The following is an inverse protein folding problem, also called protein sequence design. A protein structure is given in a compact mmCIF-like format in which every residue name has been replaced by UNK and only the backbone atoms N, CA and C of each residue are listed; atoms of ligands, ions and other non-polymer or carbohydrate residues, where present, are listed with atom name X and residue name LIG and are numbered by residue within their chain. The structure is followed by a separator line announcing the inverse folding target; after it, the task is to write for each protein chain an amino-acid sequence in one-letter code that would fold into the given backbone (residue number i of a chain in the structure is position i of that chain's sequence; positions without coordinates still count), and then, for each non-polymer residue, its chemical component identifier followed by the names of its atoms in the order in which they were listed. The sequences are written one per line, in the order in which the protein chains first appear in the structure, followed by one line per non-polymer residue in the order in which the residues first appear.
data_IF_367288095325
#
_entry.id   IF_367288095325
#
_cell.length_a   1.000
_cell.length_b   1.000
_cell.length_c   1.000
_cell.angle_alpha   90.00
_cell.angle_beta   90.00
_cell.angle_gamma   90.00
#
_symmetry.space_group_name_H-M   'P 1'
#
loop_
_entity.id
_entity.type
_entity.pdbx_description
1 polymer ?
#
# COMPACT_ATOMS: atom_id res chain seq x y z
N UNK A 1 -14.20 23.27 -21.51
CA UNK A 1 -13.88 21.74 -21.81
C UNK A 1 -12.69 21.10 -20.59
N UNK A 2 -11.32 21.18 -20.70
CA UNK A 2 -10.50 20.41 -20.10
C UNK A 2 -10.68 20.87 -18.61
N UNK A 3 -11.23 21.54 -18.12
CA UNK A 3 -11.75 22.31 -16.81
C UNK A 3 -12.94 21.37 -16.56
N UNK A 4 -13.97 21.59 -17.42
CA UNK A 4 -15.39 20.97 -17.05
C UNK A 4 -14.82 19.19 -16.78
N UNK A 5 -14.19 18.65 -17.62
CA UNK A 5 -13.94 17.52 -17.88
C UNK A 5 -13.29 17.36 -16.51
N UNK A 6 -12.69 18.17 -15.76
CA UNK A 6 -11.35 18.30 -14.52
C UNK A 6 -12.84 18.40 -13.25
N UNK A 7 -13.29 19.20 -13.71
CA UNK A 7 -14.55 19.56 -12.58
C UNK A 7 -15.47 18.51 -12.73
N UNK A 8 -16.15 17.73 -13.53
CA UNK A 8 -17.12 16.80 -13.87
C UNK A 8 -15.95 15.03 -12.93
N UNK A 9 -14.83 14.96 -13.45
CA UNK A 9 -13.91 13.83 -12.74
C UNK A 9 -13.48 14.35 -11.16
N UNK A 10 -13.56 15.38 -10.85
CA UNK A 10 -12.89 15.77 -9.19
C UNK A 10 -14.72 15.67 -8.54
N UNK A 11 -15.65 16.00 -9.26
CA UNK A 11 -16.85 16.21 -8.48
C UNK A 11 -17.64 14.63 -8.08
N UNK A 12 -17.49 13.40 -9.34
CA UNK A 12 -17.25 12.25 -9.17
C UNK A 12 -16.92 11.42 -8.43
N UNK A 13 -15.46 11.60 -7.66
CA UNK A 13 -14.58 10.89 -6.88
C UNK A 13 -14.88 11.02 -5.56
N UNK A 14 -15.44 9.57 -5.04
CA UNK A 14 -15.40 9.59 -3.24
C UNK A 14 -13.33 9.79 -3.07
N UNK A 15 -13.16 10.79 -2.16
CA UNK A 15 -11.77 10.43 -1.79
C UNK A 15 -11.88 10.44 -0.10
N UNK A 16 -11.12 9.39 0.71
CA UNK A 16 -11.04 9.18 1.85
C UNK A 16 -9.56 9.74 2.21
N UNK A 17 -9.21 10.66 3.08
CA UNK A 17 -7.93 11.43 3.28
C UNK A 17 -7.13 10.31 4.05
N UNK A 18 -5.81 9.39 2.84
CA UNK A 18 -4.22 8.47 2.99
C UNK A 18 -3.67 9.38 3.34
N UNK A 19 -2.59 9.08 4.06
CA UNK A 19 -1.19 9.74 4.28
C UNK A 19 0.08 9.09 3.82
N UNK A 20 1.12 8.68 3.44
CA UNK A 20 2.44 8.44 3.07
C UNK A 20 2.78 8.48 4.14
N UNK A 21 4.03 7.73 4.33
CA UNK A 21 5.31 8.07 5.21
C UNK A 21 6.40 7.30 4.22
N UNK A 22 7.67 7.59 4.43
CA UNK A 22 9.16 6.89 3.61
C UNK A 22 9.99 7.50 4.25
N UNK A 23 10.45 6.49 4.91
CA UNK A 23 12.12 6.64 5.62
C UNK A 23 13.26 6.35 4.81
N UNK A 24 14.98 6.91 5.05
CA UNK A 24 15.94 6.95 4.62
C UNK A 24 17.12 6.59 5.56
N UNK A 25 18.11 5.84 5.51
CA UNK A 25 19.45 6.42 6.26
C UNK A 25 19.86 7.04 6.80
N UNK A 26 20.44 6.80 8.38
CA UNK A 26 21.66 6.94 9.12
C UNK A 26 21.70 5.20 9.67
N UNK A 27 23.03 4.86 10.23
CA UNK A 27 23.96 3.76 10.79
C UNK A 27 24.23 4.10 11.95
N UNK A 28 23.74 4.05 13.42
CA UNK A 28 23.89 4.31 14.36
C UNK A 28 24.11 2.54 15.26
N UNK A 29 24.70 1.95 15.87
CA UNK A 29 24.98 0.93 16.78
C UNK A 29 24.81 1.30 18.20
N UNK A 30 23.74 0.86 19.03
CA UNK A 30 23.81 -0.05 19.97
C UNK A 30 22.47 -0.40 20.57
N UNK A 31 22.23 -1.40 21.11
CA UNK A 31 21.79 -3.02 22.26
C UNK A 31 20.69 -2.25 23.12
N UNK A 32 19.53 -3.05 23.85
CA UNK A 32 19.56 -3.67 24.58
C UNK A 32 17.97 -3.62 25.19
N UNK A 33 17.01 -4.45 25.20
CA UNK A 33 16.40 -4.91 25.89
C UNK A 33 15.26 -4.37 26.93
N UNK A 34 13.73 -5.02 25.61
CA UNK A 34 12.39 -5.69 25.97
C UNK A 34 11.96 -6.69 25.82
N UNK A 35 11.96 -8.00 26.77
CA UNK A 35 11.37 -9.23 25.74
C UNK A 35 10.67 -9.86 26.51
N UNK A 36 10.63 -9.57 28.21
CA UNK A 36 9.73 -10.44 28.88
C UNK A 36 8.58 -10.29 29.17
N UNK A 37 8.19 -8.86 29.42
CA UNK A 37 6.90 -8.69 29.77
C UNK A 37 6.11 -8.91 29.04
N UNK A 38 6.07 -8.57 27.87
CA UNK A 38 4.97 -8.65 26.81
C UNK A 38 4.32 -10.19 27.04
N UNK A 39 5.05 -11.08 26.90
CA UNK A 39 4.38 -12.81 27.02
C UNK A 39 3.38 -12.86 27.90
N UNK A 40 3.47 -12.05 28.92
CA UNK A 40 2.82 -12.15 30.39
C UNK A 40 1.45 -11.74 30.12
N UNK A 41 1.20 -10.95 29.44
CA UNK A 41 0.02 -9.69 29.02
C UNK A 41 -0.69 -10.82 27.97
N UNK A 42 0.50 -10.81 26.60
CA UNK A 42 -0.42 -11.67 25.83
C UNK A 42 -1.50 -13.19 26.13
N UNK A 43 -0.86 -13.24 27.62
CA UNK A 43 -1.53 -14.72 28.01
C UNK A 43 -2.76 -14.15 29.29
N UNK A 44 -2.77 -12.81 29.38
CA UNK A 44 -3.73 -12.97 30.03
C UNK A 44 -5.17 -12.23 29.54
N UNK A 45 -4.72 -11.50 27.98
CA UNK A 45 -5.91 -11.46 27.01
C UNK A 45 -6.00 -12.30 25.83
N UNK A 46 -6.94 -12.56 25.46
CA UNK A 46 -7.03 -13.72 24.24
C UNK A 46 -6.44 -13.32 23.11
N UNK A 47 -5.82 -12.65 22.84
CA UNK A 47 -4.63 -12.26 21.66
C UNK A 47 -4.18 -13.39 21.17
N UNK A 48 -4.70 -13.51 19.71
CA UNK A 48 -4.29 -14.41 18.70
C UNK A 48 -3.04 -13.84 18.10
N UNK A 49 -1.85 -14.42 18.21
CA UNK A 49 -0.44 -13.55 17.42
C UNK A 49 -0.53 -13.13 16.07
N UNK A 50 -0.29 -12.13 15.66
CA UNK A 50 -0.53 -12.09 14.11
C UNK A 50 -0.10 -13.17 12.94
N UNK A 51 -0.34 -13.56 12.13
CA UNK A 51 -0.32 -14.71 11.07
C UNK A 51 -0.17 -14.48 9.91
N UNK A 52 0.94 -15.03 9.32
CA UNK A 52 1.33 -14.42 7.72
C UNK A 52 0.06 -15.68 7.10
N UNK A 53 -0.44 -15.58 6.07
CA UNK A 53 -1.13 -16.05 4.85
C UNK A 53 -0.44 -16.90 4.03
N UNK A 54 0.00 -17.60 4.00
CA UNK A 54 0.96 -18.96 3.04
C UNK A 54 -0.22 -19.38 2.08
N UNK A 55 -1.42 -19.55 2.41
CA UNK A 55 -1.76 -20.72 1.58
C UNK A 55 -2.62 -20.00 0.55
N UNK A 56 -2.71 -20.40 -0.60
CA UNK A 56 -3.17 -19.43 -2.16
C UNK A 56 -4.66 -20.30 -1.63
N UNK A 57 -5.49 -20.91 -1.11
CA UNK A 57 -6.61 -20.97 -0.88
C UNK A 57 -6.96 -19.78 -0.28
N UNK A 58 -6.44 -19.77 1.07
CA UNK A 58 -6.74 -18.67 1.70
C UNK A 58 -6.74 -17.72 1.10
N UNK A 59 -5.49 -17.00 0.82
CA UNK A 59 -5.70 -16.23 -0.21
C UNK A 59 -6.84 -15.61 -1.03
N UNK A 60 -7.05 -16.95 -1.78
CA UNK A 60 -8.36 -16.98 -2.80
C UNK A 60 -9.72 -16.63 -2.35
N UNK A 61 -9.71 -16.90 -0.69
CA UNK A 61 -11.18 -16.72 -0.07
C UNK A 61 -11.19 -15.42 0.69
N UNK A 62 -9.40 -14.82 1.14
CA UNK A 62 -9.93 -12.80 1.49
C UNK A 62 -9.95 -12.72 0.43
N UNK A 63 -9.15 -12.61 -1.09
CA UNK A 63 -9.74 -12.11 -2.08
C UNK A 63 -11.23 -11.59 -2.61
N UNK A 64 -11.91 -13.19 -2.55
CA UNK A 64 -13.34 -13.25 -2.63
C UNK A 64 -14.37 -11.92 -1.45
N UNK A 65 -13.52 -12.20 -0.37
CA UNK A 65 -14.41 -11.40 1.05
C UNK A 65 -13.87 -9.64 0.50
N UNK A 66 -13.10 -9.62 -0.07
CA UNK A 66 -12.63 -8.23 0.09
C UNK A 66 -13.20 -7.85 -1.30
N UNK A 67 -13.71 -8.21 -2.19
CA UNK A 67 -14.29 -8.10 -3.89
C UNK A 67 -16.30 -8.22 -3.22
N UNK A 68 -16.29 -9.03 -2.12
CA UNK A 68 -17.74 -9.07 -1.63
C UNK A 68 -18.30 -7.75 -0.88
N UNK A 69 -17.11 -6.91 -0.64
CA UNK A 69 -17.14 -6.03 0.29
C UNK A 69 -17.97 -5.01 -0.27
N UNK A 70 -19.33 -4.28 -0.96
CA UNK A 70 -19.52 -3.81 -2.48
C UNK A 70 -19.24 -2.02 -1.98
N UNK A 71 -19.62 -1.75 -1.00
CA UNK A 71 -19.54 -0.04 -0.16
C UNK A 71 -18.04 -0.01 0.57
N UNK A 72 -17.00 -0.37 0.76
CA UNK A 72 -16.50 0.35 0.88
C UNK A 72 -14.73 0.08 0.05
N UNK A 73 -14.32 1.49 0.13
CA UNK A 73 -13.17 1.69 -1.06
C UNK A 73 -11.73 1.10 -0.17
N UNK A 74 -12.01 1.07 1.42
CA UNK A 74 -11.03 0.39 2.04
C UNK A 74 -10.25 -0.61 1.47
N UNK A 75 -10.90 -1.83 1.33
CA UNK A 75 -10.60 -3.24 0.63
C UNK A 75 -10.23 -3.48 -0.92
N UNK A 76 -10.41 -2.45 -1.47
CA UNK A 76 -9.97 -2.39 -2.91
C UNK A 76 -8.15 -2.93 -2.78
N UNK A 77 -7.63 -2.09 -2.17
CA UNK A 77 -5.70 -2.20 -2.53
C UNK A 77 -5.82 -3.46 -2.11
N UNK A 78 -6.77 -4.36 -1.02
CA UNK A 78 -5.84 -5.46 -1.04
C UNK A 78 -6.82 -6.63 -1.69
N UNK A 79 -7.68 -6.39 -2.38
CA UNK A 79 -8.09 -7.40 -3.41
C UNK A 79 -7.42 -7.09 -4.71
N UNK A 80 -7.30 -5.97 -5.08
CA UNK A 80 -6.11 -5.90 -6.34
C UNK A 80 -4.78 -6.84 -5.87
N UNK A 81 -4.31 -6.10 -4.49
CA UNK A 81 -2.98 -6.94 -4.12
C UNK A 81 -2.97 -8.44 -4.56
N UNK A 82 -3.97 -8.91 -4.14
CA UNK A 82 -4.41 -10.60 -4.23
C UNK A 82 -4.14 -11.28 -5.57
N UNK A 83 -5.12 -10.00 -6.22
CA UNK A 83 -5.49 -10.61 -7.46
C UNK A 83 -4.13 -10.56 -8.06
N UNK A 84 -2.89 -9.60 -8.42
CA UNK A 84 -2.15 -9.54 -8.90
C UNK A 84 -1.10 -10.55 -8.72
N UNK A 85 -0.86 -10.55 -7.14
CA UNK A 85 -0.01 -11.92 -6.78
C UNK A 85 -0.72 -13.17 -7.26
N UNK A 86 -1.70 -13.45 -7.72
CA UNK A 86 -2.43 -14.96 -7.17
C UNK A 86 -2.47 -14.81 -9.43
N UNK A 87 -2.27 -14.14 -10.00
CA UNK A 87 -2.52 -13.95 -11.15
C UNK A 87 -1.01 -13.58 -12.34
N UNK A 88 0.20 -13.43 -11.38
CA UNK A 88 1.62 -13.62 -11.46
C UNK A 88 1.47 -12.31 -12.73
N UNK A 89 0.61 -11.37 -12.30
CA UNK A 89 0.87 -9.92 -12.94
C UNK A 89 2.62 -9.17 -12.70
N UNK A 90 2.87 -8.98 -11.47
CA UNK A 90 4.02 -8.71 -11.08
C UNK A 90 5.42 -9.62 -10.65
N UNK A 91 5.65 -9.69 -11.58
CA UNK A 91 6.34 -11.51 -11.43
C UNK A 91 7.72 -10.69 -11.09
N UNK A 92 8.14 -9.81 -10.63
CA UNK A 92 9.35 -9.23 -9.73
C UNK A 92 8.58 -8.60 -8.30
N UNK A 93 7.16 -8.40 -8.24
CA UNK A 93 6.68 -8.46 -6.77
C UNK A 93 6.01 -9.40 -6.11
N UNK A 94 6.42 -9.83 -5.09
CA UNK A 94 5.55 -10.62 -4.05
C UNK A 94 4.49 -9.71 -3.13
N UNK A 95 3.36 -9.99 -2.88
CA UNK A 95 2.45 -9.96 -2.20
C UNK A 95 2.52 -10.49 -0.64
N UNK A 96 2.56 -10.22 0.70
CA UNK A 96 2.82 -10.58 1.78
C UNK A 96 1.34 -10.18 2.58
N UNK A 97 0.44 -11.13 3.16
CA UNK A 97 -0.83 -10.59 3.84
C UNK A 97 -0.30 -11.13 5.62
N UNK A 98 -0.67 -10.16 6.05
CA UNK A 98 -0.96 -10.99 7.56
C UNK A 98 -1.88 -10.35 8.46
N UNK A 99 -2.44 -11.29 9.39
CA UNK A 99 -3.87 -11.27 9.92
C UNK A 99 -3.86 -10.82 11.23
N UNK A 100 -4.36 -10.41 11.85
CA UNK A 100 -4.53 -10.31 13.52
C UNK A 100 -6.05 -9.92 14.07
N UNK A 101 -6.13 -10.84 15.14
CA UNK A 101 -7.79 -11.23 15.16
C UNK A 101 -7.26 -10.71 16.62
N UNK A 102 -8.35 -9.63 17.22
CA UNK A 102 -8.13 -9.71 18.34
C UNK A 102 -9.73 -9.52 19.27
N UNK A 103 -10.10 -8.90 20.12
CA UNK A 103 -11.48 -9.08 20.93
C UNK A 103 -12.57 -8.26 19.74
N UNK A 104 -12.14 -7.12 19.57
CA UNK A 104 -12.73 -6.04 19.15
C UNK A 104 -12.75 -6.00 17.49
N UNK A 105 -11.51 -6.27 17.19
CA UNK A 105 -11.15 -5.86 15.78
C UNK A 105 -10.29 -6.77 14.66
N UNK A 106 -10.35 -6.59 13.69
CA UNK A 106 -9.58 -8.08 12.58
C UNK A 106 -8.24 -6.78 11.85
N UNK A 107 -7.52 -6.68 12.44
CA UNK A 107 -6.40 -5.86 11.66
C UNK A 107 -5.88 -6.63 10.27
N UNK A 108 -5.43 -6.15 9.12
CA UNK A 108 -5.11 -6.62 7.81
C UNK A 108 -3.77 -5.77 7.84
N UNK A 109 -2.58 -6.46 7.44
CA UNK A 109 -1.27 -5.76 7.21
C UNK A 109 -0.30 -6.29 5.92
N UNK A 110 -1.00 -5.36 5.11
CA UNK A 110 -0.01 -6.36 3.51
C UNK A 110 0.79 -5.66 3.21
N UNK A 111 2.05 -6.29 2.81
CA UNK A 111 3.64 -5.75 1.93
C UNK A 111 3.82 -6.21 0.30
N UNK A 112 3.88 -5.02 0.01
CA UNK A 112 4.50 -5.58 -1.65
C UNK A 112 6.17 -5.38 -1.59
N UNK A 113 6.44 -6.75 -1.80
CA UNK A 113 8.20 -6.57 -1.71
C UNK A 113 8.33 -6.54 -3.15
N UNK A 114 9.22 -5.43 -3.66
CA UNK A 114 9.61 -5.66 -5.18
C UNK A 114 11.11 -6.25 -4.76
N UNK A 115 11.46 -7.22 -6.04
CA UNK A 115 12.53 -8.25 -5.92
C UNK A 115 13.85 -6.97 -6.64
N UNK A 116 13.43 -5.62 -6.75
CA UNK A 116 14.81 -5.20 -7.50
C UNK A 116 15.88 -4.44 -6.33
N UNK A 117 14.87 -4.22 -5.34
CA UNK A 117 15.37 -3.66 -4.02
C UNK A 117 15.92 -4.77 -2.64
N UNK A 118 16.79 -5.49 -3.31
CA UNK A 118 17.16 -6.65 -2.55
C UNK A 118 17.69 -6.75 -1.16
N UNK A 119 18.55 -5.57 -1.18
CA UNK A 119 18.91 -4.78 0.39
C UNK A 119 18.35 -3.44 0.62
N UNK A 120 17.29 -3.27 0.34
CA UNK A 120 16.62 -1.68 0.46
C UNK A 120 15.39 -1.69 1.32
N UNK A 121 14.80 -0.78 1.07
CA UNK A 121 13.49 -0.29 1.81
C UNK A 121 12.39 -0.06 0.63
N UNK A 122 12.47 -1.37 -0.32
CA UNK A 122 11.50 -1.50 -1.54
C UNK A 122 10.34 -1.77 -1.08
N UNK A 123 10.06 -1.74 0.02
CA UNK A 123 8.31 -2.40 0.82
C UNK A 123 7.70 -1.11 0.84
N UNK A 124 6.50 -1.62 0.34
CA UNK A 124 5.10 -1.04 0.08
C UNK A 124 3.79 -1.95 1.17
N UNK A 125 3.65 -0.89 2.19
CA UNK A 125 2.89 -1.25 3.16
C UNK A 125 1.42 -0.91 3.14
N UNK A 126 0.73 -1.83 2.90
CA UNK A 126 -0.76 -1.12 3.02
C UNK A 126 -1.79 -1.53 4.35
N UNK A 127 -2.74 -1.00 4.84
CA UNK A 127 -3.30 -1.71 6.41
C UNK A 127 -4.43 -1.27 5.99
N UNK A 128 -5.39 -2.03 6.74
CA UNK A 128 -6.73 -1.73 7.13
C UNK A 128 -7.26 -2.57 8.21
N UNK A 129 -8.41 -1.67 8.92
CA UNK A 129 -9.23 -3.15 9.82
C UNK A 129 -10.47 -3.54 9.80
N UNK A 130 -11.11 -4.24 10.14
CA UNK A 130 -12.73 -4.24 10.81
C UNK A 130 -12.77 -4.12 12.01
N UNK A 131 -14.12 -3.89 12.45
CA UNK A 131 -14.05 -3.51 14.30
C UNK A 131 -13.61 -1.92 14.29
N UNK A 132 -13.51 -2.05 15.93
CA UNK A 132 -12.98 -0.62 16.39
C UNK A 132 -11.35 -0.75 16.93
N UNK A 133 -11.08 0.33 16.07
CA UNK A 133 -9.75 0.92 15.82
C UNK A 133 -8.80 1.03 17.46
N UNK A 134 -8.19 0.37 17.71
CA UNK A 134 -7.41 0.54 18.87
C UNK A 134 -5.60 0.50 18.69
N UNK A 135 -5.62 1.76 18.78
CA UNK A 135 -4.12 2.04 18.48
C UNK A 135 -2.89 0.68 18.80
N UNK A 136 -2.81 0.25 20.11
CA UNK A 136 -2.10 -0.17 21.07
C UNK A 136 -2.27 -1.77 20.61
N UNK A 137 -3.10 -2.60 20.12
CA UNK A 137 -3.28 -3.49 19.11
C UNK A 137 -2.70 -3.80 18.02
N UNK A 138 -3.21 -2.82 17.08
CA UNK A 138 -2.68 -2.17 16.09
C UNK A 138 -1.35 -2.10 15.81
N UNK A 139 -0.29 -1.31 16.94
CA UNK A 139 0.88 -1.03 16.79
C UNK A 139 1.54 -2.53 17.08
N UNK A 140 1.10 -3.78 18.02
CA UNK A 140 1.54 -4.63 18.26
C UNK A 140 1.64 -5.49 16.84
N UNK A 141 0.09 -5.75 16.84
CA UNK A 141 0.30 -6.44 15.41
C UNK A 141 1.17 -6.18 14.39
N UNK A 142 1.58 -4.51 13.76
CA UNK A 142 2.14 -4.03 12.70
C UNK A 142 3.71 -4.61 13.39
N UNK A 143 4.19 -4.28 14.74
CA UNK A 143 5.80 -4.78 15.02
C UNK A 143 5.76 -6.57 14.74
N UNK A 144 4.70 -7.27 14.87
CA UNK A 144 4.79 -8.71 14.85
C UNK A 144 4.87 -9.30 13.13
N UNK A 145 4.13 -8.11 12.68
CA UNK A 145 4.04 -8.78 11.01
C UNK A 145 5.45 -8.44 10.71
N UNK A 146 5.88 -7.06 11.18
CA UNK A 146 7.23 -6.26 9.88
C UNK A 146 8.22 -5.98 10.82
N UNK A 147 8.57 -7.69 11.83
CA UNK A 147 9.64 -8.09 12.34
C UNK A 147 11.22 -7.67 12.02
N UNK A 148 11.27 -7.68 10.53
CA UNK A 148 12.47 -6.96 9.33
C UNK A 148 11.77 -5.82 9.26
N UNK A 149 12.15 -4.76 10.50
CA UNK A 149 11.76 -3.29 9.30
C UNK A 149 12.30 -2.55 8.36
N UNK A 150 13.84 -2.90 7.99
CA UNK A 150 14.35 -2.67 7.07
C UNK A 150 13.95 -3.05 5.56
N UNK A 151 12.60 -3.69 5.38
CA UNK A 151 12.18 -3.96 4.12
C UNK A 151 11.07 -2.83 3.55
N UNK A 152 10.65 -2.08 5.12
CA UNK A 152 9.58 -0.93 5.03
C UNK A 152 10.11 0.28 3.93
N UNK A 153 9.51 0.72 3.07
CA UNK A 153 10.18 1.83 2.35
C UNK A 153 9.21 3.11 1.79
N UNK A 154 7.80 2.46 2.31
CA UNK A 154 6.42 3.13 1.88
C UNK A 154 5.66 2.55 2.65
N UNK A 155 4.62 3.25 3.53
CA UNK A 155 3.29 3.45 4.43
C UNK A 155 2.57 4.29 3.37
N UNK A 156 1.22 3.28 2.87
CA UNK A 156 0.09 3.96 2.51
C UNK A 156 -1.02 3.66 2.98
N UNK A 157 -1.95 4.34 3.75
CA UNK A 157 -2.61 4.25 4.95
C UNK A 157 -3.84 5.37 5.07
N UNK A 158 -5.23 4.91 5.91
CA UNK A 158 -5.67 6.14 6.01
C UNK A 158 -4.90 6.89 7.48
N UNK A 159 -5.31 7.92 7.76
CA UNK A 159 -5.18 8.67 8.69
C UNK A 159 -4.79 7.88 10.01
N UNK A 160 -5.96 7.14 10.28
CA UNK A 160 -5.87 6.45 11.73
C UNK A 160 -4.57 5.42 12.34
N UNK A 161 -4.30 5.24 10.50
CA UNK A 161 -3.20 4.07 10.65
C UNK A 161 -1.98 5.23 11.20
N UNK A 162 -1.78 5.88 10.18
CA UNK A 162 -0.91 6.53 10.51
C UNK A 162 -0.26 7.12 11.28
N UNK A 163 -0.95 8.12 11.38
CA UNK A 163 -0.92 8.96 13.14
C UNK A 163 -0.02 7.79 14.20
N UNK A 164 -0.57 7.18 14.39
CA UNK A 164 0.30 6.32 16.00
C UNK A 164 1.23 5.69 15.20
N UNK A 165 1.71 5.29 14.19
CA UNK A 165 2.82 4.77 12.97
C UNK A 165 3.64 6.24 13.04
N UNK A 166 3.61 7.56 13.35
CA UNK A 166 4.44 8.02 12.88
C UNK A 166 5.30 8.49 14.28
N UNK A 167 4.46 8.28 15.51
CA UNK A 167 4.66 8.59 17.32
C UNK A 167 5.91 7.50 17.07
N UNK A 168 5.22 5.89 16.82
CA UNK A 168 5.46 4.49 16.79
C UNK A 168 7.61 4.85 16.33
N UNK A 169 7.01 5.03 15.24
CA UNK A 169 8.30 5.00 14.45
C UNK A 169 9.78 6.09 14.70
N UNK A 170 8.91 6.87 15.22
CA UNK A 170 10.01 8.28 16.00
C UNK A 170 10.49 7.82 17.26
N UNK A 171 9.79 6.83 18.04
CA UNK A 171 10.38 6.50 19.15
C UNK A 171 10.94 5.44 19.04
N UNK A 172 10.75 4.74 17.88
CA UNK A 172 11.47 3.19 17.63
C UNK A 172 12.48 3.71 16.89
N UNK A 173 12.89 4.84 16.14
CA UNK A 173 13.73 5.07 14.87
C UNK A 173 14.51 4.48 14.95
N UNK A 174 15.61 4.01 15.94
CA UNK A 174 16.67 3.09 15.52
C UNK A 174 16.34 1.67 14.87
N UNK A 175 15.03 1.09 14.63
CA UNK A 175 14.41 -0.37 14.58
C UNK A 175 13.98 0.15 12.67
N UNK A 176 13.22 1.53 12.75
CA UNK A 176 13.23 1.98 11.35
C UNK A 176 12.96 2.68 10.65
N UNK A 177 14.86 3.41 11.33
CA UNK A 177 14.89 4.62 10.38
C UNK A 177 13.67 5.82 10.20
N UNK A 178 14.72 7.31 10.35
CA UNK A 178 14.22 8.06 10.53
C UNK A 178 12.99 8.76 9.32
N UNK A 179 11.79 8.98 9.53
CA UNK A 179 11.16 9.50 8.49
C UNK A 179 11.19 10.37 7.74
N UNK A 180 11.63 10.32 6.50
CA UNK A 180 11.95 10.99 5.66
C UNK A 180 10.79 11.90 4.96
N UNK A 181 9.64 11.61 5.06
CA UNK A 181 8.33 12.49 4.35
C UNK A 181 6.69 12.07 4.69
N UNK A 182 6.03 12.88 4.94
CA UNK A 182 4.61 12.51 5.37
C UNK A 182 4.04 13.47 4.14
N UNK A 183 2.94 12.82 3.42
CA UNK A 183 2.25 13.34 2.42
C UNK A 183 0.78 12.90 2.60
N UNK A 184 -0.22 13.96 2.52
CA UNK A 184 -1.69 13.58 2.52
C UNK A 184 -1.75 13.50 1.25
N UNK A 185 -2.30 12.17 0.28
CA UNK A 185 -2.95 11.86 -0.45
C UNK A 185 -4.15 11.56 -0.41
N UNK A 186 -5.07 11.63 -1.69
CA UNK A 186 -6.30 11.56 -1.95
C UNK A 186 -6.61 10.06 -2.55
N UNK A 187 -7.41 8.94 -1.77
CA UNK A 187 -7.38 8.04 -2.68
C UNK A 187 -9.20 8.22 -3.76
N UNK A 188 -8.55 7.55 -5.24
CA UNK A 188 -9.80 7.74 -6.01
C UNK A 188 -10.65 6.66 -6.34
N UNK A 189 -11.68 6.53 -6.17
CA UNK A 189 -12.23 5.36 -6.54
C UNK A 189 -13.74 5.31 -7.57
N UNK A 190 -13.45 4.78 -8.55
CA UNK A 190 -14.76 4.60 -9.69
C UNK A 190 -16.02 3.71 -9.90
N UNK A 191 -16.90 3.36 -9.59
CA UNK A 191 -17.92 2.86 -9.80
C UNK A 191 -17.92 2.02 -11.01
N UNK A 192 -18.32 0.98 -11.48
CA UNK A 192 -18.20 -0.13 -12.40
C UNK A 192 -18.90 0.87 -13.98
N UNK A 193 -20.26 1.04 -13.29
CA UNK A 193 -20.60 1.82 -14.25
C UNK A 193 -20.29 3.03 -14.98
N UNK A 194 -19.35 3.55 -14.48
CA UNK A 194 -18.62 5.16 -15.04
C UNK A 194 -17.54 4.47 -15.79
N UNK A 195 -16.75 3.81 -15.08
CA UNK A 195 -15.53 2.88 -15.77
C UNK A 195 -16.17 2.18 -17.37
N UNK A 196 -16.89 1.79 -17.07
CA UNK A 196 -17.94 1.30 -18.22
C UNK A 196 -17.90 2.53 -19.44
N UNK A 197 -18.64 3.58 -19.15
CA UNK A 197 -18.82 4.89 -19.62
C UNK A 197 -17.67 5.67 -20.61
N UNK A 198 -16.27 5.59 -19.53
CA UNK A 198 -14.88 6.20 -19.78
C UNK A 198 -14.22 4.95 -20.92
N UNK A 199 -14.81 3.87 -21.02
CA UNK A 199 -14.04 2.95 -21.73
C UNK A 199 -14.53 2.82 -23.13
N UNK A 200 -15.75 2.99 -22.89
CA UNK A 200 -17.07 3.13 -24.04
C UNK A 200 -16.74 4.23 -25.13
N UNK A 201 -15.81 5.53 -24.38
CA UNK A 201 -15.28 6.63 -24.82
C UNK A 201 -14.42 6.49 -25.59
N UNK A 202 -14.23 7.11 -27.01
CA UNK A 202 -13.20 7.36 -28.08
C UNK A 202 -12.99 8.57 -28.26
N UNK A 203 -11.33 8.92 -27.51
CA UNK A 203 -10.91 10.23 -27.67
C UNK A 203 -9.95 10.57 -28.83
N UNK A 204 -10.35 9.36 -29.78
CA UNK A 204 -8.96 9.68 -31.40
C UNK A 204 -9.59 10.92 -31.63
N UNK A 205 -11.13 11.34 -32.24
CA UNK A 205 -10.98 12.02 -33.49
C UNK A 205 -10.77 13.73 -32.31
N UNK A 206 -11.05 13.93 -31.00
CA UNK A 206 -10.60 14.99 -30.52
C UNK A 206 -8.95 15.07 -30.16
N UNK A 207 -8.49 13.68 -30.46
CA UNK A 207 -6.53 14.17 -30.19
C UNK A 207 -5.96 14.39 -31.84
N UNK A 208 -6.65 13.71 -32.59
CA UNK A 208 -6.11 13.80 -34.17
C UNK A 208 -6.76 15.40 -34.54
N UNK A 209 -7.45 16.60 -34.32
CA UNK A 209 -8.07 17.39 -34.28
C UNK A 209 -6.50 18.28 -33.44
N UNK A 210 -6.03 17.92 -32.81
CA UNK A 210 -4.86 18.67 -31.59
C UNK A 210 -3.89 17.89 -32.21
N UNK A 211 -3.40 17.44 -33.22
CA UNK A 211 -1.96 16.54 -33.71
C UNK A 211 -1.53 15.30 -33.06
N UNK A 212 -2.29 15.19 -31.70
CA UNK A 212 -1.69 14.14 -30.99
C UNK A 212 -2.11 12.65 -31.83
N UNK A 213 -1.27 11.51 -30.97
CA UNK A 213 -1.72 10.03 -31.88
C UNK A 213 -1.82 9.05 -30.27
N UNK A 214 -2.36 8.50 -30.19
CA UNK A 214 -2.85 7.37 -29.33
C UNK A 214 -1.89 6.44 -29.11
N UNK A 215 -1.18 5.58 -28.43
CA UNK A 215 -0.29 4.54 -28.80
C UNK A 215 -0.21 3.77 -27.40
N UNK A 216 0.05 2.31 -27.55
CA UNK A 216 0.76 1.97 -26.71
C UNK A 216 1.99 2.06 -26.35
N UNK A 217 2.60 2.72 -24.94
CA UNK A 217 3.55 2.77 -24.45
C UNK A 217 4.57 1.19 -25.17
N UNK A 218 5.69 2.05 -25.82
CA UNK A 218 7.03 1.20 -25.89
C UNK A 218 7.87 1.10 -24.56
N UNK A 219 7.75 0.42 -23.97
CA UNK A 219 8.89 0.12 -22.92
C UNK A 219 10.46 0.72 -22.86
N UNK A 220 10.96 0.04 -24.37
CA UNK A 220 12.15 0.36 -24.96
C UNK A 220 12.76 1.80 -24.97
N UNK A 221 11.79 2.21 -25.41
CA UNK A 221 11.67 3.86 -25.85
C UNK A 221 11.58 4.57 -24.76
N UNK A 222 10.04 4.36 -24.13
CA UNK A 222 9.19 5.59 -23.52
C UNK A 222 9.73 5.34 -21.95
N UNK A 223 10.06 3.93 -21.05
CA UNK A 223 10.49 4.37 -19.54
C UNK A 223 11.32 5.21 -19.14
N UNK A 224 12.31 5.36 -20.17
CA UNK A 224 13.63 6.15 -19.92
C UNK A 224 13.19 7.62 -20.23
N UNK A 225 12.10 8.52 -21.15
CA UNK A 225 11.45 9.44 -20.99
C UNK A 225 10.15 9.80 -19.79
N UNK A 226 9.45 8.87 -19.60
CA UNK A 226 8.86 8.61 -18.27
C UNK A 226 9.42 8.80 -16.91
N UNK A 227 10.59 8.10 -16.51
CA UNK A 227 11.07 8.36 -15.67
C UNK A 227 12.11 9.52 -15.36
N UNK A 228 12.81 10.23 -15.98
CA UNK A 228 13.13 11.43 -16.41
C UNK A 228 12.15 12.40 -15.31
N UNK A 229 10.81 12.50 -16.13
CA UNK A 229 9.67 13.22 -15.49
C UNK A 229 9.36 13.10 -13.80
N UNK A 230 9.54 11.92 -13.18
CA UNK A 230 9.15 12.20 -11.78
C UNK A 230 10.40 12.90 -10.69
N UNK A 231 9.95 13.83 -10.16
CA UNK A 231 11.04 14.73 -9.11
C UNK A 231 11.48 14.35 -8.71
N UNK A 232 11.09 12.79 -7.92
CA UNK A 232 11.72 12.11 -6.82
C UNK A 232 12.34 10.77 -7.31
N UNK A 233 12.21 10.54 -8.19
CA UNK A 233 12.58 9.20 -8.84
C UNK A 233 13.85 8.85 -8.78
N UNK A 234 14.83 8.02 -8.16
CA UNK A 234 16.34 7.82 -8.29
C UNK A 234 16.25 7.57 -9.28
N UNK A 235 17.62 7.95 -10.19
CA UNK A 235 17.68 7.67 -12.39
C UNK A 235 18.11 6.49 -12.32
N UNK A 236 19.00 5.67 -11.25
CA UNK A 236 19.55 4.51 -11.16
C UNK A 236 18.36 3.31 -11.18
N UNK A 237 17.75 3.49 -11.14
CA UNK A 237 16.17 2.93 -10.95
C UNK A 237 15.54 2.59 -12.20
N UNK A 238 15.43 2.56 -13.17
CA UNK A 238 14.22 2.20 -14.39
C UNK A 238 13.23 1.25 -14.44
N UNK A 239 12.55 1.08 -14.19
CA UNK A 239 12.04 -0.12 -13.95
C UNK A 239 11.35 -0.95 -15.98
N UNK A 240 11.76 -1.27 -16.26
CA UNK A 240 11.19 -1.75 -17.59
C UNK A 240 10.65 -3.12 -16.94
N UNK A 241 9.88 -2.63 -17.37
CA UNK A 241 8.40 -3.99 -17.64
C UNK A 241 8.26 -4.34 -18.60
N UNK A 242 8.78 -5.87 -18.64
CA UNK A 242 8.64 -7.03 -20.25
C UNK A 242 7.29 -7.57 -20.06
#
# INVERSE_FOLDING_TARGET
MLREFLELFFNTLVSDHTWFISSNFIDIHSFGIIHSEFKLIQKLFKMLPTRLITERKELEKLMGYFKSKPLLPKYLRFYHAIKLDLENKLPFAKFQLYIRDTENAKYFYGIYIDEFYKNGRGGYVTLECEGEFDSDEFLIGFREAFSNTNIIGLIVATKRFTDPLIDFINDSGQEYGPISYIMPCCDYYMNKEKEVEILDYDPTELLKEQGYELSTADPDKDAGFIHKAWVFADPTHVEQTA
#
